data_IF_615612074151
#
_entry.id   IF_615612074151
#
_cell.length_a   1.000
_cell.length_b   1.000
_cell.length_c   1.000
_cell.angle_alpha   90.00
_cell.angle_beta   90.00
_cell.angle_gamma   90.00
#
_symmetry.space_group_name_H-M   'P 1'
#
loop_
_entity.id
_entity.type
_entity.pdbx_description
1 polymer ?
#
# COMPACT_ATOMS: atom_id res chain seq x y z
N UNK A 1 19.28 9.71 12.85
CA UNK A 1 18.70 9.18 11.57
C UNK A 1 19.24 10.62 10.34
N UNK A 2 18.99 10.10 9.35
CA UNK A 2 19.61 10.82 8.28
C UNK A 2 18.86 11.89 7.60
N UNK A 3 19.31 13.09 7.82
CA UNK A 3 18.59 14.61 7.86
C UNK A 3 17.85 14.75 6.80
N UNK A 4 16.47 14.40 6.82
CA UNK A 4 15.39 14.54 5.23
C UNK A 4 15.79 15.92 4.70
N UNK A 5 16.11 15.73 3.32
CA UNK A 5 16.41 16.89 2.08
C UNK A 5 15.65 17.21 1.83
N UNK A 6 15.09 18.58 2.05
CA UNK A 6 14.12 19.10 1.44
C UNK A 6 14.25 19.14 0.40
N UNK A 7 15.40 19.03 -0.96
CA UNK A 7 15.00 18.99 -2.41
C UNK A 7 14.80 18.15 -2.80
N UNK A 8 13.08 18.35 -3.44
CA UNK A 8 12.27 17.48 -4.22
C UNK A 8 12.74 16.29 -5.57
N UNK A 9 14.06 16.93 -6.01
CA UNK A 9 14.75 15.86 -6.76
C UNK A 9 15.15 14.76 -6.10
N UNK A 10 15.87 15.11 -4.77
CA UNK A 10 16.61 13.94 -3.99
C UNK A 10 15.79 13.45 -3.47
N UNK A 11 14.29 13.38 -3.17
CA UNK A 11 13.21 12.46 -2.71
C UNK A 11 12.24 11.90 -3.71
N UNK A 12 12.11 12.42 -4.84
CA UNK A 12 12.33 11.71 -5.44
C UNK A 12 12.86 10.10 -6.21
N UNK A 13 14.49 10.43 -6.48
CA UNK A 13 15.28 9.65 -6.60
C UNK A 13 14.92 8.53 -5.46
N UNK A 14 14.83 8.88 -4.21
CA UNK A 14 14.87 7.86 -3.35
C UNK A 14 13.48 7.12 -3.57
N UNK A 15 12.74 7.38 -3.63
CA UNK A 15 11.11 6.36 -4.00
C UNK A 15 11.76 5.66 -4.91
N UNK A 16 12.44 6.56 -6.48
CA UNK A 16 12.29 5.56 -7.32
C UNK A 16 13.65 4.57 -7.49
N UNK A 17 14.52 4.35 -6.86
CA UNK A 17 15.49 3.69 -6.84
C UNK A 17 15.65 2.72 -5.00
N UNK A 18 14.57 3.12 -4.46
CA UNK A 18 14.57 2.20 -3.27
C UNK A 18 14.45 0.40 -3.14
N UNK A 19 14.98 0.22 -2.70
CA UNK A 19 15.33 -1.28 -2.39
C UNK A 19 14.15 -1.58 -1.49
N UNK A 20 13.96 -3.25 -2.36
CA UNK A 20 12.70 -3.85 -2.22
C UNK A 20 11.87 -3.98 -0.42
N UNK A 21 13.34 -4.14 0.58
CA UNK A 21 12.99 -4.22 1.67
C UNK A 21 12.67 -3.02 2.82
N UNK A 22 12.99 -2.04 1.80
CA UNK A 22 12.57 -0.52 1.79
C UNK A 22 10.91 -0.37 1.70
N UNK A 23 10.52 -0.78 0.21
CA UNK A 23 9.30 -0.49 -0.23
C UNK A 23 8.06 -1.31 0.32
N UNK A 24 8.47 -2.46 1.15
CA UNK A 24 7.49 -3.10 1.63
C UNK A 24 6.91 -2.32 3.07
N UNK A 25 7.86 -1.33 3.78
CA UNK A 25 7.82 -0.29 4.90
C UNK A 25 7.05 0.70 3.92
N UNK A 26 6.59 1.16 2.87
CA UNK A 26 6.26 2.35 2.27
C UNK A 26 5.12 2.05 2.45
N UNK A 27 4.80 0.93 1.13
CA UNK A 27 3.83 -0.13 1.12
C UNK A 27 2.73 -0.73 2.33
N UNK A 28 2.54 0.32 3.21
CA UNK A 28 1.44 -0.07 4.35
C UNK A 28 -0.02 0.70 3.85
N UNK A 29 -0.59 -0.20 4.54
CA UNK A 29 -2.33 0.57 4.38
C UNK A 29 -3.30 0.59 5.84
N UNK A 30 -3.74 1.49 6.16
CA UNK A 30 -4.86 1.76 7.49
C UNK A 30 -5.52 0.27 7.97
N UNK A 31 -4.91 0.23 9.00
CA UNK A 31 -6.52 -0.64 9.91
C UNK A 31 -7.54 -0.34 9.92
N UNK A 32 -8.49 -0.94 10.07
CA UNK A 32 -10.01 -0.57 10.50
C UNK A 32 -9.73 0.48 11.96
N UNK A 33 -11.17 0.78 12.17
CA UNK A 33 -11.00 1.21 13.67
C UNK A 33 -11.28 -0.03 14.93
N UNK A 34 -11.77 -1.00 14.41
CA UNK A 34 -11.63 -2.12 15.37
C UNK A 34 -10.67 -2.96 15.51
N UNK A 35 -9.82 -2.78 14.61
CA UNK A 35 -8.40 -3.23 14.49
C UNK A 35 -7.38 -2.46 15.23
N UNK A 36 -7.19 -0.98 14.70
CA UNK A 36 -6.48 -0.22 15.52
C UNK A 36 -6.69 -0.19 16.99
N UNK A 37 -8.14 -0.27 17.36
CA UNK A 37 -8.09 -0.39 18.94
C UNK A 37 -7.90 -1.78 19.49
N UNK A 38 -7.73 -2.73 18.77
CA UNK A 38 -7.58 -4.27 19.30
C UNK A 38 -6.07 -4.46 19.55
N UNK A 39 -5.50 -3.52 18.39
CA UNK A 39 -4.00 -3.93 18.21
C UNK A 39 -2.99 -2.70 18.70
N UNK A 40 -3.52 -1.72 18.68
CA UNK A 40 -3.30 -0.39 19.14
C UNK A 40 -2.30 -0.05 18.24
N UNK A 41 -2.09 -0.15 16.91
CA UNK A 41 -1.55 0.03 15.67
C UNK A 41 -2.23 1.12 14.68
N UNK A 42 -2.05 1.77 14.15
CA UNK A 42 -2.05 2.76 13.12
C UNK A 42 -2.45 1.90 11.66
N UNK A 43 -0.89 1.49 11.44
CA UNK A 43 -1.03 0.73 9.90
C UNK A 43 -0.14 -0.42 9.86
N UNK A 44 -0.30 -1.30 8.93
CA UNK A 44 0.53 -2.39 8.76
C UNK A 44 0.89 -2.33 7.36
N UNK A 45 2.42 -3.58 6.96
CA UNK A 45 2.81 -3.65 5.73
C UNK A 45 1.53 -5.05 4.73
N UNK A 46 1.56 -4.27 3.95
CA UNK A 46 0.20 -5.39 3.04
C UNK A 46 0.56 -6.49 2.80
N UNK A 47 0.11 -7.42 3.12
CA UNK A 47 0.11 -8.69 2.33
C UNK A 47 -0.97 -9.66 2.01
N UNK A 48 0.01 -10.37 0.83
CA UNK A 48 -1.31 -11.64 0.19
C UNK A 48 -1.64 -12.45 1.37
N UNK A 49 -3.54 -12.32 0.80
CA UNK A 49 -4.15 -13.27 1.67
C UNK A 49 -5.45 -12.27 2.48
N UNK A 50 -4.79 -10.95 2.76
CA UNK A 50 -5.49 -10.08 3.51
C UNK A 50 -6.90 -9.66 2.87
N UNK A 51 -7.66 -9.01 3.79
CA UNK A 51 -8.92 -8.82 3.41
C UNK A 51 -9.03 -6.84 3.51
N UNK A 52 -9.20 -6.35 2.03
CA UNK A 52 -8.69 -5.06 2.43
C UNK A 52 -10.45 -4.41 1.60
N UNK A 53 -10.21 -2.75 1.75
CA UNK A 53 -11.54 -2.18 1.59
C UNK A 53 -10.63 -0.47 0.44
N UNK A 54 -11.65 -0.41 -0.47
CA UNK A 54 -10.66 0.29 -1.20
C UNK A 54 -11.61 1.64 -0.78
N UNK A 55 -10.81 2.66 -0.60
CA UNK A 55 -11.48 4.49 0.11
C UNK A 55 -11.59 5.23 -1.05
N UNK A 56 -10.77 5.04 -2.41
CA UNK A 56 -10.67 6.20 -2.91
C UNK A 56 -10.52 5.43 -4.49
N UNK A 57 -10.93 6.21 -5.40
CA UNK A 57 -10.57 5.87 -6.79
C UNK A 57 -12.42 5.31 -7.45
N UNK A 58 -12.17 4.28 -8.65
CA UNK A 58 -13.62 4.12 -9.40
C UNK A 58 -14.01 3.01 -8.91
N UNK A 59 -13.77 1.99 -7.72
CA UNK A 59 -13.96 0.87 -6.83
C UNK A 59 -14.36 1.04 -5.59
N UNK A 60 -14.49 2.36 -5.10
CA UNK A 60 -14.83 3.10 -4.13
C UNK A 60 -15.33 1.96 -3.12
N UNK A 61 -15.42 1.78 -1.69
CA UNK A 61 -16.21 0.78 -1.17
C UNK A 61 -16.51 -1.01 -1.65
N UNK A 62 -15.54 -1.09 -2.25
CA UNK A 62 -15.83 -2.42 -2.79
C UNK A 62 -14.36 -3.36 -1.55
N UNK A 63 -14.81 -4.25 -1.64
CA UNK A 63 -14.18 -5.25 -0.73
C UNK A 63 -13.44 -6.55 -0.99
N UNK A 64 -12.52 -6.50 -0.85
CA UNK A 64 -12.10 -7.82 -1.73
C UNK A 64 -10.26 -8.36 -0.97
N UNK A 65 -9.86 -10.00 -1.77
CA UNK A 65 -9.08 -10.11 -1.11
C UNK A 65 -7.95 -9.73 -2.03
N UNK A 66 -6.37 -9.73 -1.08
CA UNK A 66 -5.30 -9.30 -2.16
C UNK A 66 -4.77 -10.29 -2.75
N UNK A 67 -5.20 -10.44 -4.06
CA UNK A 67 -4.15 -11.78 -4.77
C UNK A 67 -2.65 -10.96 -5.01
N UNK A 68 -2.15 -10.47 -4.84
CA UNK A 68 -0.85 -10.31 -5.31
C UNK A 68 -0.39 -8.56 -4.92
N UNK A 69 0.82 -8.58 -4.76
CA UNK A 69 1.55 -6.99 -3.88
C UNK A 69 2.70 -6.97 -5.03
N UNK A 70 2.49 -6.21 -6.24
CA UNK A 70 3.62 -5.85 -6.55
C UNK A 70 4.67 -4.94 -6.34
N UNK A 71 6.03 -4.97 -5.52
CA UNK A 71 6.36 -3.79 -4.51
C UNK A 71 7.29 -2.89 -5.51
N UNK A 72 7.26 -3.62 -6.89
CA UNK A 72 8.48 -2.78 -8.28
C UNK A 72 7.61 -1.66 -8.89
N UNK A 73 6.32 -1.97 -8.68
CA UNK A 73 5.20 -1.14 -9.66
C UNK A 73 4.77 -0.15 -8.53
N UNK A 74 4.85 -0.72 -7.42
CA UNK A 74 3.60 -0.30 -5.74
C UNK A 74 2.68 -0.29 -6.09
N UNK A 75 2.40 -1.40 -6.48
CA UNK A 75 0.76 -1.83 -7.07
C UNK A 75 -0.01 -2.49 -6.02
N UNK A 76 -1.16 -2.89 -5.77
CA UNK A 76 -1.71 -4.18 -4.80
C UNK A 76 -2.96 -4.76 -6.08
N UNK A 77 -3.09 -6.31 -6.07
CA UNK A 77 -4.00 -6.63 -6.85
C UNK A 77 -5.10 -6.91 -5.72
N UNK A 78 -6.42 -6.51 -5.97
CA UNK A 78 -7.00 -6.80 -5.30
C UNK A 78 -8.51 -7.87 -5.99
N UNK A 79 -9.07 -8.77 -5.61
CA UNK A 79 -9.83 -9.46 -6.00
C UNK A 79 -11.15 -9.14 -6.44
N UNK A 80 -11.81 -9.12 -7.30
CA UNK A 80 -13.13 -8.21 -7.95
C UNK A 80 -13.18 -7.11 -8.03
N UNK A 81 -11.95 -6.55 -8.58
CA UNK A 81 -11.39 -5.16 -9.08
C UNK A 81 -10.59 -5.58 -10.30
N UNK A 82 -11.39 -6.07 -11.48
CA UNK A 82 -11.12 -5.90 -13.00
C UNK A 82 -11.71 -5.18 -13.43
N UNK A 83 -10.65 -4.64 -14.86
CA UNK A 83 -11.06 -3.88 -16.21
C UNK A 83 -10.91 -5.17 -17.08
N UNK A 84 -11.93 -4.82 -17.88
CA UNK A 84 -12.00 -5.81 -19.44
C UNK A 84 -11.24 -5.08 -20.19
N UNK A 85 -10.19 -6.16 -20.39
CA UNK A 85 -9.00 -5.63 -21.77
C UNK A 85 -10.12 -5.31 -23.50
N UNK A 86 -10.01 -4.24 -23.85
CA UNK A 86 -10.59 -4.54 -25.12
C UNK A 86 -10.26 -5.85 -26.39
#
# INVERSE_FOLDING_TARGET
MAKVSSKPRKQRRLLYNAPLHILSKLMSAHLSPELREKYGRRSFSIRVGDRVKILCGEFKGVEGKVTGVDRKRQRVMVENVTIKKA
#
